data_IF_258946092703
#
_entry.id   IF_258946092703
#
_cell.length_a   1.000
_cell.length_b   1.000
_cell.length_c   1.000
_cell.angle_alpha   90.00
_cell.angle_beta   90.00
_cell.angle_gamma   90.00
#
_symmetry.space_group_name_H-M   'P 1'
#
loop_
_entity.id
_entity.type
_entity.pdbx_description
1 polymer ?
#
# COMPACT_ATOMS: atom_id res chain seq x y z
N UNK A 1 17.24 -8.68 -5.79
CA UNK A 1 15.80 -9.73 -5.80
C UNK A 1 14.83 -9.50 -5.28
N UNK A 2 13.91 -9.15 -5.65
CA UNK A 2 12.60 -9.10 -5.32
C UNK A 2 12.37 -9.80 -4.21
N UNK A 3 11.59 -9.65 -2.86
CA UNK A 3 10.38 -10.49 -2.22
C UNK A 3 9.38 -10.48 -2.20
N UNK A 4 8.22 -11.07 -2.44
CA UNK A 4 6.99 -10.38 -2.32
C UNK A 4 6.33 -11.33 -1.18
N UNK A 5 5.57 -10.92 0.02
CA UNK A 5 4.66 -11.62 0.88
C UNK A 5 2.95 -10.61 0.50
N UNK A 6 2.11 -11.75 0.39
CA UNK A 6 0.96 -11.37 0.59
C UNK A 6 -0.21 -11.91 0.95
N UNK A 7 -1.00 -11.16 1.86
CA UNK A 7 -1.41 -11.58 3.26
C UNK A 7 -2.58 -13.07 2.61
N UNK A 8 -3.08 -13.45 3.78
CA UNK A 8 -3.89 -14.92 3.27
C UNK A 8 -5.44 -14.21 2.62
N UNK A 9 -5.67 -13.53 3.48
CA UNK A 9 -7.31 -12.59 3.48
C UNK A 9 -6.93 -12.16 2.90
N UNK A 10 -8.14 -11.78 1.76
CA UNK A 10 -8.35 -10.65 0.10
C UNK A 10 -9.54 -9.26 1.17
N UNK A 11 -9.13 -8.65 0.65
CA UNK A 11 -9.85 -7.48 0.99
C UNK A 11 -11.46 -7.08 1.05
N UNK A 12 -12.35 -7.15 1.97
CA UNK A 12 -13.82 -7.65 1.77
C UNK A 12 -14.44 -6.21 1.00
N UNK A 13 -14.94 -6.55 0.16
CA UNK A 13 -15.62 -6.15 -1.60
C UNK A 13 -16.98 -4.85 -0.77
N UNK A 14 -17.27 -3.73 -1.41
CA UNK A 14 -17.99 -3.02 -1.13
C UNK A 14 -18.52 -2.31 0.09
N UNK A 15 -16.39 -2.19 0.56
CA UNK A 15 -16.41 -1.46 1.98
C UNK A 15 -14.95 -1.00 1.85
N UNK A 16 -14.77 0.36 3.03
CA UNK A 16 -13.69 0.79 2.95
C UNK A 16 -13.03 -0.11 3.89
N UNK A 17 -11.51 -0.63 3.26
CA UNK A 17 -10.64 -1.20 4.22
C UNK A 17 -9.69 -0.96 4.46
N UNK A 18 -8.75 -0.86 5.29
CA UNK A 18 -7.67 0.36 5.82
C UNK A 18 -6.63 -1.04 6.17
N UNK A 19 -5.50 -0.82 6.39
CA UNK A 19 -4.48 -1.55 7.29
C UNK A 19 -3.13 -0.37 6.64
N UNK A 20 -1.80 -0.48 7.98
CA UNK A 20 -0.77 -0.23 8.33
C UNK A 20 0.41 -0.62 8.12
N UNK A 21 1.78 -0.84 7.58
CA UNK A 21 2.50 -1.20 7.65
C UNK A 21 3.64 -0.12 8.00
N UNK A 22 4.55 -0.47 8.86
CA UNK A 22 5.61 0.30 9.66
C UNK A 22 6.77 -0.18 9.25
N UNK A 23 7.60 0.44 8.69
CA UNK A 23 9.26 -0.05 8.24
C UNK A 23 10.17 -0.08 9.70
N UNK A 24 10.85 -1.08 9.78
CA UNK A 24 12.00 -0.83 10.86
C UNK A 24 13.35 -1.36 10.31
N UNK A 25 14.71 -0.62 10.96
CA UNK A 25 16.09 -1.05 10.18
C UNK A 25 15.79 -2.47 11.14
N UNK A 26 16.01 -3.49 10.45
CA UNK A 26 16.84 -4.98 10.89
C UNK A 26 18.22 -4.85 11.40
N UNK A 27 18.10 -4.95 12.98
CA UNK A 27 19.40 -5.53 12.91
C UNK A 27 20.05 -6.41 12.81
N UNK A 28 21.26 -6.34 12.06
CA UNK A 28 21.95 -7.49 12.01
C UNK A 28 22.60 -7.37 13.18
N UNK A 29 22.35 -8.51 14.25
CA UNK A 29 23.61 -9.00 15.34
C UNK A 29 24.91 -8.67 14.34
N UNK A 30 25.47 -7.49 15.43
CA UNK A 30 26.93 -7.20 14.96
C UNK A 30 27.80 -8.66 15.57
N UNK A 31 28.17 -9.41 14.63
CA UNK A 31 28.94 -10.07 14.99
C UNK A 31 30.33 -9.70 15.53
N UNK A 32 30.02 -10.07 17.04
CA UNK A 32 30.92 -9.85 17.77
C UNK A 32 32.25 -9.46 17.61
N UNK A 33 32.98 -8.51 17.45
CA UNK A 33 34.51 -8.23 17.20
C UNK A 33 34.74 -8.62 18.55
N UNK A 34 35.17 -9.81 18.76
CA UNK A 34 36.52 -9.87 20.12
C UNK A 34 36.85 -8.47 20.47
N UNK A 35 36.66 -8.36 21.49
CA UNK A 35 37.10 -6.82 22.32
C UNK A 35 38.86 -7.74 22.70
N UNK A 36 39.38 -8.64 22.59
CA UNK A 36 40.83 -8.45 22.82
C UNK A 36 41.30 -7.47 22.59
N UNK A 37 41.84 -6.86 24.03
CA UNK A 37 42.49 -5.61 23.96
C UNK A 37 43.89 -5.50 23.52
N UNK A 38 43.94 -4.38 22.92
CA UNK A 38 45.68 -4.01 23.08
C UNK A 38 45.08 -2.32 23.16
N UNK A 39 46.42 -2.06 24.29
CA UNK A 39 45.92 -0.41 24.41
C UNK A 39 47.23 0.35 23.81
N UNK A 40 46.98 1.88 23.59
CA UNK A 40 47.86 3.04 23.74
C UNK A 40 48.29 3.88 22.43
N UNK A 41 47.83 4.65 22.20
CA UNK A 41 48.75 5.70 21.48
C UNK A 41 48.83 6.26 20.54
N UNK A 42 47.98 7.77 20.24
CA UNK A 42 48.49 8.67 19.53
C UNK A 42 48.99 9.22 18.14
N UNK A 43 49.15 9.55 17.21
CA UNK A 43 48.95 10.87 16.51
C UNK A 43 48.46 10.93 15.61
N UNK A 44 48.71 12.65 15.35
CA UNK A 44 47.75 13.39 14.38
C UNK A 44 47.90 13.58 12.96
N UNK A 45 46.94 14.06 12.00
CA UNK A 45 46.80 14.87 11.07
C UNK A 45 47.00 14.36 9.65
N UNK A 46 46.45 14.67 8.27
CA UNK A 46 46.40 15.80 7.42
C UNK A 46 45.58 14.99 6.28
N UNK A 47 44.28 15.69 5.68
CA UNK A 47 44.07 16.27 4.45
C UNK A 47 44.55 15.81 3.22
N UNK A 48 43.32 16.42 2.33
CA UNK A 48 42.65 16.21 0.96
C UNK A 48 42.58 14.99 0.23
N UNK A 49 41.17 14.76 -0.81
CA UNK A 49 40.08 15.67 -1.33
C UNK A 49 39.91 15.17 -2.77
N UNK A 50 38.63 15.01 -3.03
CA UNK A 50 38.14 15.08 -4.43
C UNK A 50 36.49 15.39 -4.33
N UNK A 51 36.34 16.40 -5.24
CA UNK A 51 34.92 16.65 -5.35
C UNK A 51 34.66 16.49 -6.98
N UNK A 52 33.25 15.73 -6.74
CA UNK A 52 32.15 16.24 -7.66
C UNK A 52 30.81 16.42 -7.35
N UNK A 53 30.75 18.13 -7.11
CA UNK A 53 29.48 18.52 -6.90
C UNK A 53 28.56 18.99 -8.04
N UNK A 54 27.54 18.30 -8.23
CA UNK A 54 26.59 18.89 -9.38
C UNK A 54 25.32 19.68 -8.06
N UNK A 55 25.08 20.51 -7.79
CA UNK A 55 24.59 21.66 -6.81
C UNK A 55 23.19 22.27 -7.96
N UNK A 56 22.32 21.33 -7.64
CA UNK A 56 20.78 22.16 -8.03
C UNK A 56 20.16 22.65 -6.61
N UNK A 57 20.00 23.73 -6.56
CA UNK A 57 19.40 24.63 -5.44
C UNK A 57 17.77 24.66 -5.78
N UNK A 58 17.13 23.66 -4.84
CA UNK A 58 15.88 24.05 -4.36
C UNK A 58 15.52 23.49 -3.21
N UNK A 59 14.60 24.74 -2.57
CA UNK A 59 14.74 24.87 -1.00
C UNK A 59 14.51 23.89 0.04
N UNK A 60 15.43 23.67 0.87
CA UNK A 60 15.18 22.22 2.14
C UNK A 60 14.17 22.42 2.73
N UNK A 61 12.69 22.33 2.76
CA UNK A 61 11.78 21.62 3.41
C UNK A 61 12.42 20.83 4.55
N UNK A 62 12.59 21.25 5.74
CA UNK A 62 13.02 20.40 7.20
C UNK A 62 12.04 19.11 7.58
N UNK A 63 11.25 18.35 6.40
CA UNK A 63 10.80 17.90 6.20
C UNK A 63 11.18 16.15 5.91
N UNK A 64 12.37 16.77 4.87
CA UNK A 64 13.37 15.63 3.82
C UNK A 64 14.09 14.53 5.09
N UNK A 65 13.59 14.34 6.43
CA UNK A 65 14.20 13.52 7.26
C UNK A 65 14.60 12.21 6.73
N UNK A 66 13.95 11.71 5.64
CA UNK A 66 14.21 10.76 4.77
C UNK A 66 15.38 10.08 4.17
N UNK A 67 16.70 9.42 4.53
CA UNK A 67 17.46 9.01 3.48
C UNK A 67 17.11 7.95 3.02
N UNK A 68 16.76 7.46 1.96
CA UNK A 68 16.17 6.64 1.02
C UNK A 68 16.69 5.14 1.45
N UNK A 69 17.01 4.74 2.85
CA UNK A 69 17.61 3.30 2.85
C UNK A 69 17.34 1.86 3.20
N UNK A 70 15.77 2.18 3.07
CA UNK A 70 14.79 0.87 2.60
C UNK A 70 14.21 1.29 0.73
N UNK A 71 14.27 -0.01 0.30
CA UNK A 71 13.57 -0.04 -0.93
C UNK A 71 12.37 -1.26 -1.13
N UNK A 72 11.16 -0.56 -0.51
CA UNK A 72 10.15 -1.06 0.11
C UNK A 72 8.71 -0.95 -1.51
N UNK A 73 7.93 -1.52 -1.15
CA UNK A 73 6.51 -1.19 -2.54
C UNK A 73 5.52 -1.75 -1.13
N UNK A 74 4.45 -1.15 -0.66
CA UNK A 74 3.08 -1.56 0.06
C UNK A 74 2.01 -1.60 -1.10
N UNK A 75 1.41 -1.87 -0.57
CA UNK A 75 -0.51 -1.90 -1.48
C UNK A 75 -1.07 -3.28 -1.64
N UNK A 76 -1.47 -3.13 -3.42
CA UNK A 76 -2.43 -4.38 -3.20
C UNK A 76 -2.00 -5.03 -4.13
N UNK A 77 -2.39 -6.86 -4.12
CA UNK A 77 -1.97 -7.15 -5.21
C UNK A 77 -3.44 -8.83 -5.37
N UNK A 78 -3.54 -8.81 -6.82
CA UNK A 78 -4.64 -10.26 -7.14
C UNK A 78 -3.20 -11.70 -6.77
N UNK A 79 -4.32 -12.34 -6.59
CA UNK A 79 -2.96 -13.49 -6.76
C UNK A 79 -2.49 -14.15 -8.32
N UNK A 80 -2.88 -13.12 -9.33
CA UNK A 80 -1.70 -12.89 -10.60
C UNK A 80 -0.39 -12.80 -10.79
N UNK A 81 -0.60 -11.38 -9.64
CA UNK A 81 1.14 -10.80 -9.36
C UNK A 81 2.32 -12.00 -9.37
N UNK A 82 3.09 -12.05 -9.77
CA UNK A 82 4.03 -13.09 -9.28
C UNK A 82 4.93 -12.80 -7.95
N UNK A 83 5.48 -13.17 -7.25
CA UNK A 83 5.89 -13.61 -5.51
C UNK A 83 7.57 -12.59 -6.11
N UNK A 84 8.51 -12.41 -7.19
CA UNK A 84 9.53 -12.05 -7.30
C UNK A 84 9.48 -10.42 -8.32
N UNK A 85 8.44 -10.06 -8.01
CA UNK A 85 8.20 -8.76 -9.06
C UNK A 85 7.62 -7.19 -7.88
N UNK A 86 8.05 -6.31 -8.20
CA UNK A 86 7.09 -5.13 -7.04
C UNK A 86 5.64 -5.28 -7.08
N UNK A 87 5.55 -4.91 -6.53
CA UNK A 87 3.98 -4.45 -6.33
C UNK A 87 4.07 -3.48 -6.85
N UNK A 88 2.53 -3.01 -7.58
CA UNK A 88 2.44 -2.20 -9.06
C UNK A 88 3.39 -2.29 -9.94
N UNK A 89 4.17 -2.93 -9.90
CA UNK A 89 4.83 -3.37 -11.61
C UNK A 89 3.61 -4.51 -12.25
N UNK A 90 3.56 -5.59 -12.02
CA UNK A 90 2.48 -6.35 -12.98
C UNK A 90 1.44 -6.26 -12.82
N UNK A 91 0.53 -6.52 -13.83
CA UNK A 91 -0.50 -6.71 -13.90
C UNK A 91 -1.62 -6.80 -12.68
N UNK A 92 -2.53 -6.04 -12.56
CA UNK A 92 -3.79 -5.79 -11.44
C UNK A 92 -2.52 -6.02 -9.85
N UNK A 93 -1.84 -4.73 -9.81
CA UNK A 93 -0.94 -4.97 -8.73
C UNK A 93 -1.39 -3.21 -8.75
N UNK A 94 -1.17 -2.74 -7.40
CA UNK A 94 -1.05 -1.05 -7.03
C UNK A 94 -0.07 -0.88 -5.58
N UNK A 95 1.06 -0.31 -6.11
CA UNK A 95 1.98 0.02 -5.06
C UNK A 95 2.93 1.05 -4.88
N UNK A 96 3.07 1.72 -3.69
CA UNK A 96 3.48 3.10 -3.03
C UNK A 96 5.26 2.50 -2.72
N UNK A 97 5.83 3.20 -3.78
CA UNK A 97 6.88 2.62 -3.87
C UNK A 97 8.09 4.16 -3.02
N UNK A 98 8.98 3.34 -2.01
CA UNK A 98 9.63 4.18 -1.08
C UNK A 98 9.80 5.31 -1.62
N UNK A 99 10.59 5.23 -2.61
CA UNK A 99 11.20 6.19 -3.76
C UNK A 99 10.28 7.38 -3.83
N UNK A 100 9.02 7.55 -3.85
CA UNK A 100 8.04 8.55 -3.81
C UNK A 100 7.15 8.21 -4.86
N UNK A 101 6.69 7.33 -5.52
CA UNK A 101 6.35 6.68 -6.83
C UNK A 101 5.11 5.58 -6.24
N UNK A 102 3.69 6.11 -6.94
CA UNK A 102 3.01 5.23 -7.02
C UNK A 102 3.09 4.31 -8.25
N UNK A 103 2.89 3.05 -8.29
CA UNK A 103 3.20 1.96 -9.31
C UNK A 103 1.63 1.83 -9.58
N UNK A 104 1.18 1.64 -10.94
CA UNK A 104 -0.56 0.89 -11.18
C UNK A 104 0.20 0.27 -11.97
N UNK A 105 0.16 -1.47 -11.98
CA UNK A 105 -0.14 -1.95 -12.89
C UNK A 105 -1.23 -1.96 -13.25
N UNK A 106 -1.82 -1.90 -14.55
CA UNK A 106 -2.99 -2.97 -14.89
C UNK A 106 -2.35 -3.10 -16.90
N UNK A 107 -3.40 -3.23 -17.47
CA UNK A 107 -2.56 -3.29 -19.16
C UNK A 107 -2.00 -2.11 -19.37
N UNK A 108 -2.59 -0.74 -19.16
CA UNK A 108 -1.82 0.48 -19.00
C UNK A 108 -0.53 0.64 -17.51
N UNK A 109 0.02 0.47 -17.86
CA UNK A 109 1.38 0.52 -16.18
C UNK A 109 1.47 1.80 -16.09
N UNK A 110 1.04 2.66 -14.84
CA UNK A 110 1.61 3.77 -14.36
C UNK A 110 2.40 3.87 -13.35
N UNK A 111 3.08 5.41 -13.91
CA UNK A 111 3.63 5.51 -12.52
C UNK A 111 3.64 6.86 -11.97
N UNK A 112 3.25 7.50 -10.95
CA UNK A 112 2.85 8.67 -10.74
C UNK A 112 3.88 9.01 -9.51
N UNK A 113 5.27 10.04 -9.17
CA UNK A 113 5.23 10.74 -8.47
C UNK A 113 4.59 11.60 -7.54
N UNK A 114 4.97 11.32 -6.26
CA UNK A 114 3.66 11.78 -5.46
C UNK A 114 4.69 12.51 -4.53
N UNK A 115 5.83 13.06 -4.60
CA UNK A 115 6.49 14.12 -4.21
C UNK A 115 7.18 13.72 -2.57
N UNK A 116 6.16 12.60 -1.85
CA UNK A 116 6.82 12.28 -0.62
C UNK A 116 6.96 11.06 -0.50
N UNK A 117 8.43 10.61 0.14
CA UNK A 117 9.05 9.42 0.24
C UNK A 117 8.72 8.96 1.48
N UNK A 118 9.21 7.73 1.51
CA UNK A 118 8.75 6.73 3.06
C UNK A 118 10.58 6.54 3.45
N UNK A 119 10.85 5.83 4.53
CA UNK A 119 11.60 4.92 4.83
C UNK A 119 11.75 4.33 6.19
N UNK A 120 12.91 3.99 6.75
CA UNK A 120 13.09 3.40 8.31
C UNK A 120 11.85 4.55 9.43
N UNK A 121 11.05 3.70 10.11
CA UNK A 121 10.15 4.58 11.43
C UNK A 121 9.06 5.03 10.44
N UNK A 122 8.74 4.84 9.58
CA UNK A 122 7.83 5.37 8.47
C UNK A 122 6.60 4.40 8.66
N UNK A 123 5.46 4.81 9.03
CA UNK A 123 4.40 3.54 8.76
C UNK A 123 3.45 4.12 7.33
N UNK A 124 3.12 3.34 6.10
CA UNK A 124 2.39 3.58 5.03
C UNK A 124 1.17 3.09 5.48
N UNK A 125 -0.23 3.76 5.47
CA UNK A 125 -1.26 3.32 5.58
C UNK A 125 -2.49 2.85 4.42
N UNK A 126 -2.79 2.31 4.14
CA UNK A 126 -3.98 1.78 2.87
C UNK A 126 -4.75 2.03 3.16
N UNK A 127 -5.83 3.24 2.83
CA UNK A 127 -7.28 3.00 2.24
C UNK A 127 -7.66 1.94 0.63
N UNK A 128 -8.61 1.13 1.09
CA UNK A 128 -9.06 1.08 -0.32
C UNK A 128 -10.45 0.50 -0.41
N UNK A 129 -11.31 1.19 -1.25
CA UNK A 129 -12.41 0.55 -1.40
C UNK A 129 -12.56 -0.45 -3.10
N UNK A 130 -12.83 -1.61 -3.07
CA UNK A 130 -13.32 -2.39 -4.13
C UNK A 130 -14.86 -2.41 -4.28
N UNK A 131 -14.75 -2.62 -5.27
CA UNK A 131 -16.13 -2.51 -6.15
C UNK A 131 -16.16 -3.38 -7.46
N UNK A 132 -16.90 -4.27 -7.18
CA UNK A 132 -17.44 -5.48 -8.21
C UNK A 132 -18.47 -4.78 -9.02
N UNK A 133 -18.28 -5.09 -10.66
CA UNK A 133 -19.50 -4.45 -11.39
C UNK A 133 -20.90 -5.35 -10.97
N UNK A 134 -21.69 -4.51 -11.59
CA UNK A 134 -23.00 -5.21 -10.93
C UNK A 134 -23.19 -6.63 -11.89
N UNK A 135 -23.47 -7.79 -11.35
CA UNK A 135 -23.66 -8.91 -11.56
C UNK A 135 -25.17 -8.62 -12.68
N UNK A 136 -25.08 -8.80 -13.64
CA UNK A 136 -26.59 -8.64 -14.82
C UNK A 136 -27.17 -10.13 -14.41
N UNK A 137 -27.36 -10.18 -13.58
CA UNK A 137 -28.19 -11.86 -13.18
C UNK A 137 -29.65 -11.20 -13.05
N UNK A 138 -30.38 -10.72 -14.42
CA UNK A 138 -31.53 -10.69 -14.38
C UNK A 138 -32.35 -10.61 -16.02
N UNK A 139 -31.96 -11.38 -17.09
CA UNK A 139 -32.79 -11.31 -18.29
C UNK A 139 -33.17 -13.19 -18.39
N UNK A 140 -34.19 -13.54 -18.11
CA UNK A 140 -34.89 -14.49 -18.71
C UNK A 140 -34.33 -16.07 -18.23
N UNK A 141 -34.80 -16.58 -17.50
CA UNK A 141 -35.60 -18.00 -17.32
C UNK A 141 -36.61 -18.04 -18.45
N UNK A 142 -36.43 -18.58 -19.65
CA UNK A 142 -37.33 -18.90 -20.71
C UNK A 142 -37.08 -20.16 -21.52
N UNK A 143 -38.08 -21.38 -21.42
CA UNK A 143 -37.45 -22.61 -22.00
C UNK A 143 -37.65 -22.87 -23.18
N UNK A 144 -36.90 -23.58 -24.00
CA UNK A 144 -36.92 -23.65 -25.54
C UNK A 144 -35.65 -23.96 -26.50
N UNK A 145 -35.21 -25.24 -26.09
CA UNK A 145 -34.40 -26.19 -27.14
C UNK A 145 -33.63 -25.54 -28.18
N UNK A 146 -32.60 -26.18 -28.68
CA UNK A 146 -31.63 -27.23 -29.55
C UNK A 146 -29.98 -26.98 -29.67
N UNK A 147 -29.83 -28.52 -29.45
CA UNK A 147 -28.15 -28.72 -29.55
C UNK A 147 -27.53 -28.03 -30.30
N UNK A 148 -26.16 -27.65 -30.41
CA UNK A 148 -24.97 -27.39 -31.12
C UNK A 148 -23.67 -27.62 -30.78
N UNK A 149 -22.70 -28.03 -31.46
CA UNK A 149 -21.93 -28.75 -30.62
C UNK A 149 -20.83 -27.96 -30.11
N UNK A 150 -19.73 -28.47 -29.24
CA UNK A 150 -18.67 -27.58 -28.54
C UNK A 150 -17.54 -27.40 -29.53
N UNK A 151 -17.29 -26.21 -30.13
CA UNK A 151 -16.37 -25.54 -30.71
C UNK A 151 -15.50 -24.64 -30.09
N UNK A 152 -14.28 -25.61 -29.39
CA UNK A 152 -12.85 -24.99 -28.77
C UNK A 152 -12.71 -23.32 -29.34
N UNK A 153 -13.12 -22.52 -28.32
CA UNK A 153 -12.29 -20.98 -28.81
C UNK A 153 -11.74 -20.95 -27.36
N UNK A 154 -10.36 -20.79 -27.99
CA UNK A 154 -9.10 -19.59 -27.64
C UNK A 154 -9.63 -18.47 -26.82
N UNK A 155 -9.05 -18.55 -25.44
CA UNK A 155 -9.27 -17.20 -24.51
C UNK A 155 -9.04 -16.04 -25.28
N UNK A 156 -9.59 -15.31 -26.18
CA UNK A 156 -9.76 -13.93 -26.65
C UNK A 156 -10.30 -13.07 -25.45
N UNK A 157 -9.23 -12.35 -24.60
CA UNK A 157 -9.55 -11.55 -23.98
C UNK A 157 -11.16 -10.92 -24.32
N UNK A 158 -11.86 -10.85 -24.27
CA UNK A 158 -13.02 -9.82 -24.40
C UNK A 158 -12.84 -8.59 -23.83
N UNK A 159 -13.06 -7.50 -24.90
CA UNK A 159 -12.79 -6.09 -24.19
C UNK A 159 -14.14 -5.43 -23.40
N UNK A 160 -15.21 -6.13 -23.24
CA UNK A 160 -16.55 -5.96 -22.67
C UNK A 160 -16.61 -6.79 -21.38
N UNK A 161 -15.86 -7.38 -20.92
CA UNK A 161 -16.21 -7.98 -19.41
C UNK A 161 -16.08 -7.29 -18.40
N UNK A 162 -16.79 -7.37 -17.39
CA UNK A 162 -17.13 -6.20 -16.08
C UNK A 162 -15.96 -6.07 -15.57
N UNK A 163 -15.17 -4.97 -15.28
CA UNK A 163 -13.87 -4.87 -14.52
C UNK A 163 -14.27 -4.68 -13.13
N UNK A 164 -13.89 -4.91 -12.45
CA UNK A 164 -13.85 -4.56 -10.33
C UNK A 164 -12.86 -3.54 -10.43
N UNK A 165 -13.11 -2.37 -10.27
CA UNK A 165 -12.18 -1.32 -9.60
C UNK A 165 -12.26 -1.04 -8.44
N UNK A 166 -10.27 -1.13 -7.86
CA UNK A 166 -10.03 -0.37 -6.54
C UNK A 166 -10.25 1.24 -6.54
N UNK A 167 -10.63 1.60 -5.74
CA UNK A 167 -10.22 3.04 -5.17
C UNK A 167 -9.33 2.68 -4.17
N UNK A 168 -7.56 3.33 -4.13
CA UNK A 168 -6.63 3.10 -3.19
C UNK A 168 -6.50 4.59 -2.82
N UNK A 169 -6.16 5.13 -1.75
CA UNK A 169 -5.64 6.19 -1.14
C UNK A 169 -4.02 5.63 -0.23
N UNK A 170 -3.50 6.18 0.06
CA UNK A 170 -2.02 5.82 0.88
C UNK A 170 -1.77 6.70 1.53
N UNK A 171 -1.36 6.49 3.03
CA UNK A 171 -0.93 7.81 3.62
C UNK A 171 0.62 7.21 3.91
N UNK A 172 1.15 8.76 4.63
CA UNK A 172 3.20 8.03 5.39
C UNK A 172 2.64 9.12 6.86
N UNK A 173 2.79 8.38 8.08
CA UNK A 173 2.41 8.54 9.14
C UNK A 173 1.28 9.44 9.41
N UNK A 174 0.25 8.82 8.44
CA UNK A 174 -1.39 9.59 9.19
C UNK A 174 -1.31 10.67 8.02
N UNK A 175 -0.40 11.05 6.94
CA UNK A 175 -0.70 12.10 6.23
C UNK A 175 -0.95 11.76 4.87
N UNK A 176 -2.01 12.01 4.43
CA UNK A 176 -2.42 11.94 2.65
C UNK A 176 -1.34 12.05 1.77
N UNK A 177 -1.10 11.07 0.73
CA UNK A 177 -0.82 12.03 -0.59
C UNK A 177 -1.12 12.27 -1.19
N UNK A 178 -1.00 13.84 -1.49
CA UNK A 178 -1.69 15.05 -2.60
C UNK A 178 -0.83 15.29 -3.42
N UNK A 179 -1.72 15.32 -4.09
CA UNK A 179 -1.49 16.35 -5.80
C UNK A 179 -0.52 17.68 -5.56
N UNK A 180 -0.04 18.32 -6.59
CA UNK A 180 0.38 19.80 -6.72
C UNK A 180 -0.84 20.67 -6.42
N UNK A 181 -1.81 20.59 -6.16
CA UNK A 181 -3.00 21.74 -5.90
C UNK A 181 -3.65 21.42 -4.15
N UNK A 182 -3.06 20.35 -3.81
CA UNK A 182 -2.63 20.09 -2.02
C UNK A 182 -4.24 19.04 -1.95
N UNK A 183 -4.46 18.51 -3.08
CA UNK A 183 -5.76 17.47 -3.07
C UNK A 183 -5.16 16.71 -3.11
N UNK A 184 -5.88 15.33 -1.75
CA UNK A 184 -5.66 13.49 -1.53
C UNK A 184 -6.06 13.18 -2.59
N UNK A 185 -4.35 12.19 -2.93
CA UNK A 185 -4.29 11.26 -4.22
C UNK A 185 -5.56 10.36 -4.09
N UNK A 186 -6.44 9.99 -5.00
CA UNK A 186 -6.89 8.57 -4.93
C UNK A 186 -6.48 7.78 -6.65
N UNK A 187 -5.98 6.64 -6.14
CA UNK A 187 -5.97 5.58 -7.45
C UNK A 187 -6.62 4.33 -7.53
N UNK A 188 -6.62 4.58 -9.30
CA UNK A 188 -7.68 3.55 -9.22
C UNK A 188 -7.20 2.56 -10.07
N UNK A 189 -7.31 1.10 -9.76
CA UNK A 189 -6.91 -0.09 -10.30
C UNK A 189 -7.87 -1.23 -10.80
N UNK A 190 -8.07 -1.17 -11.89
CA UNK A 190 -9.36 -1.80 -12.35
C UNK A 190 -8.23 -3.53 -12.63
N UNK A 191 -8.78 -4.46 -12.43
CA UNK A 191 -8.89 -5.88 -12.14
C UNK A 191 -9.84 -6.88 -12.54
N UNK A 192 -9.20 -8.11 -13.06
CA UNK A 192 -10.61 -9.23 -13.71
C UNK A 192 -12.02 -9.08 -13.10
N UNK A 193 -12.69 -9.45 -12.90
CA UNK A 193 -14.17 -9.98 -12.14
C UNK A 193 -13.53 -11.71 -11.24
N UNK A 194 -14.38 -11.24 -10.20
CA UNK A 194 -14.29 -12.71 -9.61
C UNK A 194 -12.49 -12.30 -8.40
N UNK A 195 -11.83 -11.78 -9.16
CA UNK A 195 -10.42 -12.04 -8.37
C UNK A 195 -10.51 -10.99 -7.37
N UNK A 196 -9.93 -11.19 -6.17
CA UNK A 196 -9.85 -11.25 -4.99
C UNK A 196 -8.56 -9.88 -5.06
N UNK A 197 -8.17 -8.94 -3.75
CA UNK A 197 -7.33 -8.08 -3.86
C UNK A 197 -6.61 -8.47 -2.22
N UNK A 198 -4.99 -8.70 -2.13
CA UNK A 198 -4.54 -8.68 -0.89
C UNK A 198 -3.50 -8.00 -0.70
N UNK A 199 -3.69 -7.45 0.80
CA UNK A 199 -2.70 -6.52 1.31
C UNK A 199 -1.40 -7.26 0.99
N UNK A 200 -0.18 -6.51 0.06
CA UNK A 200 0.96 -7.12 -0.76
C UNK A 200 1.74 -6.41 -0.38
N UNK A 201 3.12 -6.70 0.06
CA UNK A 201 4.38 -6.02 0.41
C UNK A 201 5.59 -6.56 -0.35
N UNK A 202 6.12 -5.53 -1.22
CA UNK A 202 7.58 -6.07 -1.84
C UNK A 202 8.87 -5.31 -1.22
N UNK A 203 9.70 -6.40 -1.17
CA UNK A 203 11.20 -6.08 -0.34
C UNK A 203 12.06 -6.18 -1.25
N UNK A 204 12.90 -5.23 -1.63
CA UNK A 204 13.82 -4.87 -2.27
C UNK A 204 15.52 -4.90 -1.98
N UNK A 205 15.41 -4.16 -0.39
CA UNK A 205 16.88 -4.26 0.49
C UNK A 205 16.70 -5.62 1.19
N UNK A 206 17.85 -5.53 1.92
CA UNK A 206 18.59 -6.77 3.13
C UNK A 206 17.50 -5.62 4.02
N UNK A 207 18.05 -6.35 5.20
CA UNK A 207 17.67 -6.09 6.52
C UNK A 207 16.77 -5.00 6.94
N UNK A 208 15.56 -5.16 6.21
CA UNK A 208 14.07 -4.40 6.37
C UNK A 208 13.30 -5.02 7.20
N UNK A 209 12.59 -5.12 8.29
CA UNK A 209 11.89 -5.95 9.15
C UNK A 209 10.44 -4.71 8.57
N UNK A 210 9.16 -5.47 8.26
CA UNK A 210 7.82 -4.69 8.25
C UNK A 210 6.73 -5.11 8.94
N UNK A 211 6.17 -4.17 10.30
CA UNK A 211 5.08 -4.77 10.49
C UNK A 211 4.03 -4.10 10.19
N UNK A 212 3.08 -5.33 9.74
CA UNK A 212 1.73 -5.30 9.12
C UNK A 212 0.79 -5.40 10.36
N UNK A 213 0.36 -3.97 10.62
CA UNK A 213 -0.95 -3.54 11.28
C UNK A 213 -2.14 -3.75 10.51
N UNK A 214 -2.76 -5.19 10.64
CA UNK A 214 -4.03 -5.54 10.08
C UNK A 214 -5.14 -5.16 11.11
N UNK A 215 -5.21 -4.78 11.75
CA UNK A 215 -6.38 -5.72 12.89
C UNK A 215 -6.40 -4.07 13.54
N UNK A 216 -7.65 -3.86 13.89
CA UNK A 216 -8.68 -1.99 14.29
C UNK A 216 -7.50 -1.73 15.59
N UNK A 217 -7.19 -2.68 16.65
CA UNK A 217 -6.35 -2.11 17.49
C UNK A 217 -4.77 -1.93 17.50
N UNK A 218 -4.47 -2.71 16.41
CA UNK A 218 -3.16 -2.02 16.09
C UNK A 218 -2.52 -1.14 15.24
N UNK A 219 -3.63 -0.61 14.45
CA UNK A 219 -3.45 0.80 13.83
C UNK A 219 -3.36 2.10 14.56
N UNK A 220 -2.54 2.44 14.57
CA UNK A 220 -1.54 3.79 15.14
C UNK A 220 -1.34 5.24 14.20
N UNK A 221 -1.61 5.11 13.59
CA UNK A 221 -1.16 6.31 12.72
C UNK A 221 -2.33 7.37 12.05
N UNK A 222 -3.48 6.22 11.89
CA UNK A 222 -4.63 6.88 11.24
C UNK A 222 -5.02 8.31 11.32
N UNK A 223 -5.18 8.82 10.40
CA UNK A 223 -5.95 10.32 10.97
C UNK A 223 -7.40 10.59 9.81
N UNK A 224 -8.13 10.24 10.04
CA UNK A 224 -9.62 10.30 9.29
C UNK A 224 -9.54 11.94 9.03
N UNK A 225 -9.04 12.91 9.33
CA UNK A 225 -9.43 13.82 8.42
C UNK A 225 -8.03 14.08 6.93
N UNK A 226 -7.25 12.98 6.73
CA UNK A 226 -6.41 13.07 5.84
C UNK A 226 -6.90 11.72 4.48
N UNK A 227 -8.27 11.26 4.82
CA UNK A 227 -9.25 10.04 4.43
C UNK A 227 -9.71 10.80 3.40
N UNK A 228 -10.07 12.00 2.95
CA UNK A 228 -10.89 12.58 2.43
C UNK A 228 -12.17 11.62 2.03
N UNK A 229 -13.21 11.49 3.14
CA UNK A 229 -14.49 10.11 3.00
C UNK A 229 -15.61 11.41 2.61
N UNK A 230 -16.59 10.95 2.07
CA UNK A 230 -17.88 11.39 1.37
C UNK A 230 -18.56 11.85 2.86
N UNK A 231 -19.16 13.33 2.52
CA UNK A 231 -19.90 14.20 3.99
C UNK A 231 -21.00 13.42 4.00
N UNK A 232 -21.97 12.76 3.14
CA UNK A 232 -22.94 12.37 3.31
C UNK A 232 -23.66 11.59 3.83
N UNK A 233 -22.96 10.30 4.41
CA UNK A 233 -23.28 9.58 5.54
C UNK A 233 -22.45 8.47 6.06
N UNK A 234 -21.97 8.53 7.48
CA UNK A 234 -21.21 8.44 8.19
C UNK A 234 -20.64 7.22 7.31
N UNK A 235 -18.88 6.94 7.04
CA UNK A 235 -18.22 5.61 6.27
C UNK A 235 -17.90 5.08 7.21
N UNK A 236 -18.37 3.97 7.41
CA UNK A 236 -17.36 2.72 8.14
C UNK A 236 -16.27 1.98 7.51
N UNK A 237 -15.37 2.56 8.29
CA UNK A 237 -13.98 2.01 7.82
C UNK A 237 -13.31 0.65 8.62
N UNK A 238 -13.26 -0.45 8.14
CA UNK A 238 -12.94 -1.78 8.25
C UNK A 238 -11.43 -2.32 8.22
N UNK A 239 -10.99 -2.97 9.36
CA UNK A 239 -9.76 -3.79 9.23
C UNK A 239 -9.79 -4.82 8.39
N UNK A 240 -8.74 -5.73 7.81
CA UNK A 240 -8.35 -6.80 7.30
C UNK A 240 -8.94 -8.50 7.89
N UNK A 241 -9.12 -7.76 9.43
CA UNK A 241 -9.41 -8.53 10.61
C UNK A 241 -11.33 -9.02 10.54
N UNK A 242 -11.77 -7.82 10.41
CA UNK A 242 -13.18 -7.36 10.57
C UNK A 242 -13.54 -6.69 11.40
N UNK A 243 -12.98 -6.01 12.27
CA UNK A 243 -12.96 -4.77 13.06
C UNK A 243 -13.25 -3.67 12.36
N UNK A 244 -14.15 -2.86 12.85
CA UNK A 244 -14.28 -1.42 12.49
C UNK A 244 -13.14 -0.49 13.45
N UNK A 245 -12.68 0.39 12.28
CA UNK A 245 -12.15 1.70 13.07
C UNK A 245 -12.99 2.86 13.70
N UNK A 246 -12.63 3.00 14.87
CA UNK A 246 -13.73 3.74 15.14
C UNK A 246 -15.05 3.42 15.72
N UNK A 247 -15.11 3.28 16.81
CA UNK A 247 -16.43 3.95 18.06
C UNK A 247 -15.44 3.77 19.08
N UNK A 248 -14.58 4.53 19.77
CA UNK A 248 -14.76 4.72 20.78
C UNK A 248 -15.81 5.36 21.38
N UNK A 249 -16.06 4.54 22.30
CA UNK A 249 -17.85 4.99 22.87
C UNK A 249 -17.69 5.90 23.94
N UNK A 250 -17.39 7.01 23.37
CA UNK A 250 -17.50 8.30 24.64
C UNK A 250 -18.82 9.15 24.42
N UNK A 251 -20.08 8.31 24.48
CA UNK A 251 -21.19 9.08 24.78
C UNK A 251 -22.03 7.81 25.41
N UNK A 252 -21.76 6.95 26.48
CA UNK A 252 -22.87 6.60 27.24
C UNK A 252 -23.31 7.81 28.54
N UNK A 253 -23.68 8.93 27.92
CA UNK A 253 -24.12 9.98 29.28
C UNK A 253 -24.88 8.76 30.45
N UNK A 254 -24.33 9.18 31.40
CA UNK A 254 -25.01 8.39 32.42
C UNK A 254 -26.20 9.09 32.81
N UNK A 255 -27.49 8.67 32.46
CA UNK A 255 -28.92 9.03 33.09
C UNK A 255 -28.71 8.89 34.16
N UNK A 256 -28.81 10.23 34.53
CA UNK A 256 -29.10 10.39 35.96
C UNK A 256 -30.91 10.29 36.09
N UNK A 257 -31.43 9.13 36.59
CA UNK A 257 -32.47 9.22 37.13
C UNK A 257 -32.53 9.81 38.46
N UNK A 258 -33.33 11.19 38.05
CA UNK A 258 -33.99 12.27 39.33
C UNK A 258 -34.98 11.89 39.60
#
# INVERSE_FOLDING_TARGET
>A
MYRSVRASVPLQKNRFVYFEMTLQQGRTPTRGANQSANRLETFSQSTRGSSTALAGASSSNVNDRAGIDASVSIGLSTRLMPLNTLVGASKYSIGYYSAGHVLVGSERRRSVGVGRKYGFQSTVGVLAQVIDPPDDENVDASLGSVSRPPSSSSVTSDPGAPVGNAFVRFTVDGIALRDSNNRIMEFSLPFPPKSELYPTLTLHSQDVHVFSQMSAPDITRLNFQELDLPAEAPVEIWCLDGLRLGLQHRDVEPRVIS
#
